data_IF_558683379054
#
_entry.id   IF_558683379054
#
_cell.length_a   1.000
_cell.length_b   1.000
_cell.length_c   1.000
_cell.angle_alpha   90.00
_cell.angle_beta   90.00
_cell.angle_gamma   90.00
#
_symmetry.space_group_name_H-M   'P 1'
#
loop_
_entity.id
_entity.type
_entity.pdbx_description
1 polymer ?
#
# COMPACT_ATOMS: atom_id res chain seq x y z
N UNK A 1 4.41 0.33 21.17
CA UNK A 1 5.45 0.82 20.27
C UNK A 1 4.73 0.57 18.69
N UNK A 2 4.52 2.00 18.43
CA UNK A 2 3.77 1.91 16.96
C UNK A 2 4.83 1.85 15.69
N UNK A 3 4.05 1.30 14.82
CA UNK A 3 4.56 0.96 13.47
C UNK A 3 3.13 1.60 12.84
N UNK A 4 4.03 2.83 11.92
CA UNK A 4 3.13 3.05 10.93
C UNK A 4 3.62 3.10 9.20
N UNK A 5 2.72 2.94 8.67
CA UNK A 5 2.94 2.91 7.25
C UNK A 5 1.99 2.96 6.37
N UNK A 6 2.14 3.57 5.29
CA UNK A 6 1.30 3.78 4.20
C UNK A 6 0.60 2.14 3.08
N UNK A 7 -0.60 2.72 2.67
CA UNK A 7 -0.98 1.66 2.10
C UNK A 7 -0.51 1.35 0.72
N UNK A 8 -0.23 -0.21 0.52
CA UNK A 8 0.09 -0.05 -1.03
C UNK A 8 -0.73 -1.12 -1.02
N UNK A 9 -1.68 -1.06 -2.48
CA UNK A 9 -2.34 -1.91 -3.04
C UNK A 9 -1.51 -3.04 -3.75
N UNK A 10 -2.09 -4.59 -3.27
CA UNK A 10 -1.55 -5.74 -3.65
C UNK A 10 -2.33 -5.65 -5.14
N UNK A 11 -1.31 -5.43 -6.70
CA UNK A 11 -1.93 -5.55 -7.79
C UNK A 11 -1.31 -7.08 -8.57
N UNK A 12 -1.89 -8.10 -8.70
CA UNK A 12 -2.27 -8.80 -9.24
C UNK A 12 -2.24 -8.76 -10.85
N UNK A 13 -1.12 -9.49 -11.60
CA UNK A 13 -1.07 -8.91 -12.90
C UNK A 13 -2.90 -8.92 -14.08
N UNK A 14 -3.00 -9.98 -13.59
CA UNK A 14 -4.55 -10.66 -13.82
C UNK A 14 -5.66 -10.25 -13.44
N UNK A 15 -5.59 -9.19 -12.02
CA UNK A 15 -6.34 -8.97 -11.81
C UNK A 15 -6.80 -7.34 -12.59
N UNK A 16 -7.99 -6.90 -12.00
CA UNK A 16 -8.19 -5.57 -12.75
C UNK A 16 -9.00 -5.02 -11.73
N UNK A 17 -7.90 -3.71 -10.89
CA UNK A 17 -8.55 -3.41 -9.63
C UNK A 17 -9.24 -2.08 -9.55
N UNK A 18 -9.27 -1.47 -10.90
CA UNK A 18 -10.07 -0.02 -10.65
C UNK A 18 -11.25 -0.35 -11.21
N UNK A 19 -11.95 -1.59 -12.18
CA UNK A 19 -12.65 -1.92 -13.41
C UNK A 19 -12.97 -1.65 -14.08
N UNK A 20 -12.17 -1.21 -15.32
CA UNK A 20 -12.43 -0.59 -16.27
C UNK A 20 -12.43 -1.24 -17.70
N UNK A 21 -11.79 -2.61 -17.21
CA UNK A 21 -12.33 -3.88 -18.15
C UNK A 21 -10.77 -4.23 -19.02
N UNK A 22 -9.68 -3.71 -18.18
CA UNK A 22 -8.45 -4.15 -18.70
C UNK A 22 -7.10 -4.19 -17.10
N UNK A 23 -6.59 -6.14 -17.59
CA UNK A 23 -6.14 -6.53 -16.56
C UNK A 23 -4.88 -5.35 -16.36
N UNK A 24 -4.65 -5.07 -14.85
CA UNK A 24 -3.51 -4.10 -13.98
C UNK A 24 -2.33 -4.62 -14.96
N UNK A 25 -1.96 -5.53 -15.22
CA UNK A 25 -0.26 -5.72 -15.61
C UNK A 25 -0.49 -5.20 -16.87
N UNK A 26 -1.49 -5.00 -18.32
CA UNK A 26 -1.38 -4.43 -19.56
C UNK A 26 -2.03 -2.90 -19.26
N UNK A 27 -2.40 -2.86 -17.84
CA UNK A 27 -3.33 -1.37 -17.93
C UNK A 27 -2.24 0.00 -17.42
N UNK A 28 -2.08 0.77 -18.08
CA UNK A 28 -1.59 2.07 -17.93
C UNK A 28 -2.20 2.60 -17.30
N UNK A 29 -3.40 2.81 -16.58
CA UNK A 29 -3.71 3.48 -15.04
C UNK A 29 -4.28 2.16 -14.27
N UNK A 30 -3.90 1.44 -13.61
CA UNK A 30 -4.18 0.27 -13.04
C UNK A 30 -5.06 0.79 -11.89
N UNK A 31 -4.89 1.89 -11.32
CA UNK A 31 -5.66 2.16 -9.92
C UNK A 31 -6.86 3.84 -10.15
N UNK A 32 -7.10 4.16 -11.56
CA UNK A 32 -7.92 4.86 -12.19
C UNK A 32 -8.39 4.48 -13.42
N UNK A 33 -9.61 4.49 -13.43
CA UNK A 33 -10.93 3.93 -14.49
C UNK A 33 -10.33 4.30 -16.11
N UNK A 34 -9.63 3.85 -17.04
CA UNK A 34 -9.40 4.61 -18.46
C UNK A 34 -9.34 3.63 -19.53
N UNK A 35 -10.74 2.94 -19.60
CA UNK A 35 -11.09 1.57 -21.03
C UNK A 35 -10.38 1.97 -22.02
N UNK A 36 -10.22 3.34 -22.69
CA UNK A 36 -9.46 4.10 -23.70
C UNK A 36 -7.88 3.66 -23.80
N UNK A 37 -7.47 3.94 -22.42
CA UNK A 37 -5.93 4.19 -22.46
C UNK A 37 -5.19 4.68 -23.18
N UNK A 38 -5.69 6.22 -23.18
CA UNK A 38 -5.08 7.12 -23.87
C UNK A 38 -3.60 7.03 -22.53
N UNK A 39 -2.96 7.48 -23.69
CA UNK A 39 -1.68 7.74 -23.00
C UNK A 39 -1.18 9.51 -22.87
N UNK A 40 -0.27 9.56 -21.64
CA UNK A 40 0.15 10.80 -21.81
C UNK A 40 0.67 11.78 -22.77
N UNK A 41 1.28 12.75 -22.50
CA UNK A 41 1.88 13.61 -23.37
C UNK A 41 3.28 13.43 -23.60
N UNK A 42 3.94 12.09 -22.64
CA UNK A 42 5.25 12.03 -22.54
C UNK A 42 5.14 10.36 -23.09
N UNK A 43 4.07 10.37 -23.41
CA UNK A 43 4.07 8.79 -23.53
C UNK A 43 4.65 7.55 -22.90
N UNK A 44 4.22 8.11 -21.39
CA UNK A 44 5.33 6.76 -20.41
C UNK A 44 3.81 6.49 -19.43
N UNK A 45 2.70 7.02 -19.61
CA UNK A 45 1.41 6.68 -18.54
C UNK A 45 0.08 6.62 -19.10
N UNK A 46 -0.57 6.27 -18.88
CA UNK A 46 -1.94 6.78 -19.15
C UNK A 46 -2.19 8.12 -18.80
N UNK A 47 -3.19 8.63 -19.83
CA UNK A 47 -3.44 10.01 -19.37
C UNK A 47 -4.27 10.45 -18.53
N UNK A 48 -5.40 9.39 -17.77
CA UNK A 48 -6.03 9.04 -16.70
C UNK A 48 -4.95 9.47 -15.03
N UNK A 49 -4.46 8.92 -15.15
CA UNK A 49 -3.24 8.92 -13.98
C UNK A 49 -1.75 9.67 -14.26
N UNK A 50 -1.68 10.49 -15.01
CA UNK A 50 -0.68 11.23 -15.31
C UNK A 50 -1.43 12.84 -15.30
N UNK A 51 -0.48 14.16 -14.66
CA UNK A 51 -0.71 15.28 -14.43
C UNK A 51 0.60 15.93 -15.06
N UNK A 52 0.13 17.61 -15.70
CA UNK A 52 0.74 18.26 -15.70
C UNK A 52 1.51 18.79 -14.81
N UNK A 53 2.63 19.00 -14.22
CA UNK A 53 3.24 19.65 -13.50
C UNK A 53 3.18 20.98 -13.62
N UNK A 54 2.64 22.17 -13.38
CA UNK A 54 2.25 23.27 -13.32
C UNK A 54 3.62 24.42 -13.55
N UNK A 55 4.70 23.60 -12.62
CA UNK A 55 5.45 24.67 -12.35
C UNK A 55 6.65 24.23 -13.42
N UNK A 56 7.11 22.71 -13.22
CA UNK A 56 7.96 22.66 -14.78
C UNK A 56 7.36 22.17 -16.38
N UNK A 57 5.95 22.18 -15.99
CA UNK A 57 5.69 21.68 -17.62
C UNK A 57 5.45 20.72 -17.80
N UNK A 58 6.29 19.64 -17.17
CA UNK A 58 6.00 17.94 -17.44
C UNK A 58 5.21 17.32 -16.67
N UNK A 59 5.05 16.09 -18.17
CA UNK A 59 4.10 15.77 -17.27
C UNK A 59 5.16 14.18 -16.59
N UNK A 60 4.40 14.25 -15.07
CA UNK A 60 4.52 13.18 -13.95
C UNK A 60 3.34 12.57 -13.52
N UNK A 61 3.81 11.26 -13.21
CA UNK A 61 2.56 10.35 -12.70
C UNK A 61 2.00 10.68 -11.57
N UNK A 62 0.55 10.41 -11.55
CA UNK A 62 -0.92 10.62 -10.21
C UNK A 62 -1.76 9.21 -10.08
N UNK A 63 -0.63 8.52 -9.31
CA UNK A 63 -1.09 7.15 -9.55
C UNK A 63 -2.64 7.19 -9.26
N UNK A 64 -2.95 7.98 -8.49
CA UNK A 64 -4.32 7.87 -8.13
C UNK A 64 -5.43 8.76 -8.32
N UNK A 65 -4.59 9.54 -9.52
CA UNK A 65 -5.95 10.66 -9.89
C UNK A 65 -6.58 11.65 -9.40
N UNK A 66 -5.72 12.59 -8.10
CA UNK A 66 -6.27 12.61 -7.07
C UNK A 66 -6.14 14.41 -7.55
N UNK A 67 -4.67 14.29 -8.57
CA UNK A 67 -4.12 15.68 -9.11
C UNK A 67 -3.10 16.31 -8.38
N UNK A 68 -2.21 15.26 -7.18
CA UNK A 68 -1.52 15.81 -6.99
C UNK A 68 -0.43 14.13 -7.30
N UNK A 69 0.68 14.92 -8.05
CA UNK A 69 1.86 14.33 -8.54
C UNK A 69 2.48 13.15 -7.37
N UNK A 70 2.62 11.78 -7.92
CA UNK A 70 2.95 10.64 -6.28
C UNK A 70 4.58 11.39 -5.90
N UNK A 71 5.21 12.27 -6.55
CA UNK A 71 6.57 12.65 -5.83
C UNK A 71 5.99 13.65 -4.50
N UNK A 72 5.17 14.32 -4.49
CA UNK A 72 4.41 15.32 -3.71
C UNK A 72 3.20 14.61 -2.98
N UNK A 73 2.75 13.42 -3.15
CA UNK A 73 1.75 12.98 -2.56
C UNK A 73 2.14 11.83 -1.54
N UNK A 74 1.54 12.45 -0.58
CA UNK A 74 1.64 11.58 1.25
C UNK A 74 0.75 10.56 0.82
N UNK A 75 0.00 9.51 0.32
CA UNK A 75 -0.83 8.76 -0.25
C UNK A 75 -1.38 8.11 -1.68
N UNK A 76 0.22 8.12 -2.32
CA UNK A 76 0.07 7.53 -4.06
C UNK A 76 -0.61 6.87 -4.54
N UNK A 77 -1.83 6.04 -3.03
CA UNK A 77 -1.88 4.68 -4.07
C UNK A 77 -3.97 4.53 -3.71
N UNK A 78 -3.86 6.24 -2.59
CA UNK A 78 -5.53 6.55 -2.03
C UNK A 78 -6.15 7.86 -2.27
N UNK A 79 -6.71 8.20 -3.30
CA UNK A 79 -6.92 9.60 -3.42
C UNK A 79 -7.18 10.71 -2.10
N UNK A 80 -6.41 11.69 -1.83
CA UNK A 80 -6.20 12.24 -0.88
C UNK A 80 -6.03 14.13 -1.38
N UNK A 81 -6.60 14.45 -2.01
CA UNK A 81 -5.90 15.59 -2.90
C UNK A 81 -6.15 17.00 -1.05
N UNK A 82 -6.49 16.63 -0.14
CA UNK A 82 -6.48 17.54 0.79
C UNK A 82 -4.89 17.47 1.92
N UNK A 83 -4.24 16.41 1.46
CA UNK A 83 -2.89 16.27 1.97
C UNK A 83 -2.34 15.69 3.19
N UNK A 84 -4.20 15.57 4.23
CA UNK A 84 -3.79 15.71 5.45
C UNK A 84 -3.12 14.88 6.17
N UNK A 85 -1.88 15.00 6.73
CA UNK A 85 -1.04 13.91 7.83
C UNK A 85 -0.90 15.10 8.80
N UNK A 86 -1.55 14.27 10.03
CA UNK A 86 -2.03 15.01 11.28
C UNK A 86 -0.79 15.14 12.11
N UNK A 87 0.34 14.54 11.62
CA UNK A 87 1.29 13.85 13.12
C UNK A 87 2.84 14.21 12.40
N UNK A 88 2.74 14.61 11.11
CA UNK A 88 3.94 14.66 10.13
C UNK A 88 4.93 14.03 10.05
N UNK A 89 4.37 12.18 9.53
CA UNK A 89 5.46 11.25 9.23
C UNK A 89 5.80 11.21 7.95
N UNK A 90 4.54 12.13 7.28
CA UNK A 90 5.40 11.89 5.41
C UNK A 90 3.69 11.05 4.92
N UNK A 91 2.79 10.29 5.78
CA UNK A 91 1.58 9.41 5.70
C UNK A 91 0.74 10.40 5.72
N UNK A 92 -0.40 10.25 4.84
CA UNK A 92 -1.86 11.10 4.53
C UNK A 92 -2.25 10.00 5.87
N UNK A 93 -3.12 11.12 6.54
CA UNK A 93 -4.07 10.14 7.63
C UNK A 93 -5.01 9.23 6.57
N UNK A 94 -5.60 9.45 5.40
CA UNK A 94 -6.34 8.58 4.48
C UNK A 94 -5.63 7.12 4.45
N UNK A 95 -4.36 6.78 4.26
CA UNK A 95 -3.82 6.02 4.17
C UNK A 95 -2.84 5.16 5.17
N UNK A 96 -3.26 5.59 6.24
CA UNK A 96 -1.73 5.44 7.64
C UNK A 96 -2.16 4.22 7.61
N UNK A 97 -1.56 3.17 7.74
CA UNK A 97 -2.22 2.11 9.00
C UNK A 97 -1.06 2.06 9.81
N UNK A 98 -1.74 1.93 11.32
CA UNK A 98 -1.07 2.18 12.20
C UNK A 98 -1.00 0.58 12.95
N UNK A 99 -0.33 0.15 13.52
CA UNK A 99 0.47 -1.06 14.31
C UNK A 99 0.92 -0.84 15.92
N UNK A 100 -0.64 -1.33 16.04
CA UNK A 100 0.33 -1.33 17.63
C UNK A 100 1.01 -2.65 18.52
N UNK A 101 1.50 -2.29 18.98
CA UNK A 101 3.11 -3.42 19.00
C UNK A 101 2.99 -3.53 20.68
N UNK A 102 2.16 -4.64 20.71
CA UNK A 102 1.97 -5.03 22.52
C UNK A 102 3.08 -6.03 22.78
N UNK A 103 4.00 -6.00 23.54
CA UNK A 103 4.83 -6.58 24.49
C UNK A 103 4.54 -7.33 25.36
N UNK A 104 4.26 -8.88 25.05
CA UNK A 104 3.68 -9.18 26.25
C UNK A 104 5.12 -10.74 27.01
N UNK A 105 5.32 -11.61 27.90
CA UNK A 105 5.91 -11.93 28.64
C UNK A 105 5.89 -13.37 27.78
N UNK A 106 6.71 -13.91 26.22
CA UNK A 106 6.82 -14.48 25.54
C UNK A 106 5.60 -14.61 24.41
N UNK A 107 5.41 -13.38 23.87
CA UNK A 107 4.94 -13.01 23.14
C UNK A 107 4.21 -11.47 22.40
N UNK A 108 4.40 -11.14 20.46
CA UNK A 108 4.33 -10.03 20.45
C UNK A 108 2.92 -9.50 19.57
N UNK A 109 2.08 -8.95 20.07
CA UNK A 109 0.48 -8.93 19.62
C UNK A 109 0.72 -7.47 18.78
N UNK A 110 0.30 -7.44 17.28
CA UNK A 110 0.16 -6.26 16.57
C UNK A 110 -1.53 -6.08 15.73
N UNK A 111 -2.01 -5.46 16.84
CA UNK A 111 -3.15 -4.89 16.57
C UNK A 111 -3.03 -3.68 15.64
N UNK A 112 -3.40 -4.14 14.08
CA UNK A 112 -3.64 -3.03 13.20
C UNK A 112 -5.15 -2.54 12.87
N UNK A 113 -5.08 -0.59 13.19
CA UNK A 113 -5.99 -0.25 12.80
C UNK A 113 -6.49 -0.18 11.70
N UNK A 114 -7.53 -0.61 11.28
CA UNK A 114 -8.15 -0.64 9.86
C UNK A 114 -8.04 0.08 9.13
N UNK A 115 -8.06 0.53 8.04
CA UNK A 115 -7.42 1.84 7.09
C UNK A 115 -9.12 1.27 6.11
N UNK A 116 -10.26 2.41 6.05
CA UNK A 116 -10.71 2.33 5.46
C UNK A 116 -10.68 2.41 3.99
N UNK A 117 -10.45 1.26 3.01
CA UNK A 117 -10.38 1.07 1.62
C UNK A 117 -11.32 1.62 1.15
N UNK A 118 -11.34 2.93 -0.01
CA UNK A 118 -12.51 3.51 -0.87
C UNK A 118 -13.53 2.54 -1.38
N UNK A 119 -12.39 1.20 -2.25
CA UNK A 119 -13.42 0.36 -2.79
C UNK A 119 -14.07 -1.26 -1.69
N UNK A 120 -13.53 -0.63 -0.86
CA UNK A 120 -14.03 -2.34 -0.07
C UNK A 120 -14.24 -1.67 1.92
N UNK A 121 -15.39 -0.87 2.18
CA UNK A 121 -16.23 -0.67 3.43
C UNK A 121 -16.03 -1.90 3.74
N UNK A 122 -15.12 -2.42 5.16
CA UNK A 122 -15.03 -2.89 6.39
C UNK A 122 -14.11 -4.47 6.03
N UNK A 123 -13.14 -4.06 5.29
CA UNK A 123 -12.11 -4.76 5.06
C UNK A 123 -10.87 -4.65 6.29
N UNK A 124 -10.88 -5.55 7.54
CA UNK A 124 -9.55 -5.26 8.25
C UNK A 124 -8.74 -6.35 8.20
N UNK A 125 -7.58 -5.63 7.93
CA UNK A 125 -6.54 -6.71 8.19
C UNK A 125 -5.74 -7.36 9.28
N UNK A 126 -5.93 -8.36 10.45
CA UNK A 126 -5.71 -8.87 10.96
C UNK A 126 -4.25 -9.75 11.68
N UNK A 127 -2.79 -9.00 11.55
CA UNK A 127 -1.80 -10.20 11.50
C UNK A 127 -1.27 -10.19 13.29
N UNK A 128 -1.72 -11.66 13.61
CA UNK A 128 -1.46 -12.20 14.93
C UNK A 128 -0.33 -13.14 14.45
N UNK A 129 1.19 -12.81 15.71
CA UNK A 129 2.24 -13.42 15.52
C UNK A 129 2.33 -14.04 17.14
N UNK A 130 2.40 -15.44 17.29
CA UNK A 130 2.25 -16.16 18.64
C UNK A 130 4.18 -16.60 18.74
N UNK A 131 4.45 -15.90 19.49
CA UNK A 131 5.98 -16.52 20.12
C UNK A 131 6.08 -17.91 20.83
N UNK A 132 4.76 -18.03 21.75
CA UNK A 132 4.99 -19.39 22.79
C UNK A 132 5.18 -20.29 22.03
N UNK A 133 6.70 -20.62 22.20
CA UNK A 133 7.86 -21.93 22.31
C UNK A 133 8.17 -22.60 21.33
N UNK A 134 9.10 -22.10 20.68
CA UNK A 134 10.14 -22.45 19.98
C UNK A 134 9.92 -21.96 18.10
N UNK A 135 10.99 -21.56 17.16
CA UNK A 135 11.24 -21.98 16.01
C UNK A 135 10.06 -21.50 14.85
N UNK A 136 10.19 -20.46 14.40
CA UNK A 136 10.23 -20.36 12.82
C UNK A 136 10.59 -18.65 11.73
N UNK A 137 11.30 -18.59 11.28
CA UNK A 137 11.50 -17.41 9.99
C UNK A 137 10.63 -16.94 9.29
N UNK A 138 9.56 -15.89 8.64
CA UNK A 138 8.92 -15.93 8.31
C UNK A 138 8.98 -16.04 6.65
N UNK A 139 8.84 -16.93 5.68
CA UNK A 139 8.84 -17.05 4.54
C UNK A 139 7.29 -17.12 3.94
N UNK A 140 7.35 -16.44 2.92
CA UNK A 140 5.53 -16.62 2.19
C UNK A 140 6.02 -16.85 0.57
N UNK A 141 4.98 -17.93 0.06
CA UNK A 141 4.87 -18.39 -1.23
C UNK A 141 4.37 -17.24 -2.02
N UNK A 142 3.90 -17.24 -3.45
CA UNK A 142 4.03 -16.69 -4.07
C UNK A 142 2.38 -16.78 -4.58
N UNK A 143 1.64 -17.90 -4.00
CA UNK A 143 0.53 -18.34 -4.67
C UNK A 143 -0.66 -17.94 -3.37
N UNK A 144 -0.50 -18.32 -2.18
CA UNK A 144 -1.62 -18.21 -0.98
C UNK A 144 -1.70 -16.91 -0.26
N UNK A 145 -3.01 -16.74 0.36
CA UNK A 145 -2.99 -15.63 0.96
C UNK A 145 -2.29 -15.66 2.56
N UNK A 146 -1.75 -16.34 2.85
CA UNK A 146 -1.14 -16.77 4.27
C UNK A 146 0.65 -17.26 4.18
N UNK A 147 1.11 -16.01 4.82
CA UNK A 147 2.40 -16.49 5.39
C UNK A 147 2.78 -17.39 6.20
N UNK A 148 3.43 -18.38 5.72
CA UNK A 148 4.14 -19.03 7.18
C UNK A 148 5.79 -19.06 7.66
N UNK A 149 5.77 -19.40 8.63
CA UNK A 149 6.98 -19.17 9.66
C UNK A 149 8.37 -20.35 9.72
N UNK A 150 9.56 -20.39 9.20
CA UNK A 150 10.39 -21.50 8.91
C UNK A 150 12.13 -21.17 9.76
N UNK A 151 12.21 -21.86 11.19
CA UNK A 151 13.13 -21.82 11.71
C UNK A 151 14.53 -21.73 12.36
N UNK A 152 15.49 -21.14 11.53
CA UNK A 152 16.51 -21.11 11.30
C UNK A 152 17.38 -19.42 11.60
N UNK A 153 16.83 -18.73 11.83
CA UNK A 153 18.22 -17.03 11.89
C UNK A 153 17.65 -16.08 12.88
N UNK A 154 16.92 -16.75 14.03
CA UNK A 154 17.20 -15.21 15.35
C UNK A 154 18.14 -15.84 16.06
N UNK A 155 19.43 -15.35 15.67
CA UNK A 155 20.44 -15.26 16.86
C UNK A 155 20.62 -14.09 17.56
N UNK A 156 19.89 -14.12 19.13
CA UNK A 156 19.76 -13.16 19.78
C UNK A 156 20.93 -13.42 21.10
N UNK A 157 22.25 -12.72 21.17
CA UNK A 157 23.67 -12.06 21.59
C UNK A 157 22.73 -11.46 23.20
N UNK A 158 22.70 -12.01 24.18
CA UNK A 158 22.32 -10.76 25.22
C UNK A 158 23.81 -10.94 25.98
N UNK A 159 24.25 -10.00 27.04
CA UNK A 159 25.14 -10.12 27.42
C UNK A 159 25.07 -10.72 28.75
#
# INVERSE_FOLDING_TARGET
MEVRRAFRPNLPSTGDYDGDGIPNGTDNCPMVPNPDQALSADGTSGSACAVVDASTGSTELDSDGDGIVDGFDDCVWVPNASQTDSDGDGIGDVCEQVAHVVLGPGSVKLDLTPVALPDRPGAVSTLTVDFDDRKTLVGCDAGFTRCSLNPQAILVTVP
#
